data_IF_507337436223
#
_entry.id   IF_507337436223
#
_cell.length_a   1.000
_cell.length_b   1.000
_cell.length_c   1.000
_cell.angle_alpha   90.00
_cell.angle_beta   90.00
_cell.angle_gamma   90.00
#
_symmetry.space_group_name_H-M   'P 1'
#
loop_
_entity.id
_entity.type
_entity.pdbx_description
1 polymer ?
#
# COMPACT_ATOMS: atom_id res chain seq x y z
N UNK A 1 7.58 -63.40 55.25
CA UNK A 1 7.72 -63.15 53.85
C UNK A 1 8.38 -61.69 54.12
N UNK A 2 9.49 -61.38 54.49
CA UNK A 2 10.64 -61.78 54.75
C UNK A 2 11.66 -62.22 53.02
N UNK A 3 12.79 -61.88 52.47
CA UNK A 3 13.24 -61.44 53.52
C UNK A 3 14.41 -60.53 52.91
N UNK A 4 15.68 -59.48 52.98
CA UNK A 4 16.53 -59.17 53.05
C UNK A 4 18.03 -59.46 51.79
N UNK A 5 18.62 -58.94 51.55
CA UNK A 5 19.89 -58.28 52.38
C UNK A 5 20.68 -57.53 51.03
N UNK A 6 20.82 -56.51 50.99
CA UNK A 6 22.18 -55.26 51.37
C UNK A 6 23.73 -56.28 50.79
N UNK A 7 24.69 -54.97 50.84
CA UNK A 7 25.39 -54.11 51.40
C UNK A 7 26.85 -53.72 50.55
N UNK A 8 27.60 -52.75 51.06
CA UNK A 8 27.47 -51.21 51.33
C UNK A 8 28.49 -50.30 50.82
N UNK A 9 28.58 -48.98 50.83
CA UNK A 9 29.88 -48.84 50.61
C UNK A 9 30.01 -46.93 50.19
N UNK A 10 30.06 -45.77 51.86
CA UNK A 10 30.69 -44.70 51.59
C UNK A 10 31.77 -44.54 52.17
N UNK A 11 32.31 -44.19 51.79
CA UNK A 11 32.67 -42.39 52.39
C UNK A 11 33.03 -41.62 51.33
N UNK A 12 32.80 -40.25 51.98
CA UNK A 12 33.73 -38.52 51.28
C UNK A 12 35.13 -38.68 51.42
N UNK A 13 35.44 -38.03 50.17
CA UNK A 13 36.69 -36.58 50.44
C UNK A 13 36.19 -35.80 49.25
N UNK A 14 36.01 -34.25 49.74
CA UNK A 14 36.62 -33.34 50.20
C UNK A 14 37.39 -32.68 48.75
N UNK A 15 37.17 -30.95 48.82
CA UNK A 15 37.82 -29.97 48.10
C UNK A 15 37.72 -30.24 46.94
N UNK A 16 38.00 -28.93 45.82
CA UNK A 16 38.29 -27.82 45.53
C UNK A 16 38.14 -27.15 44.86
N UNK A 17 37.63 -26.02 44.42
CA UNK A 17 37.37 -25.47 43.42
C UNK A 17 38.31 -24.91 42.32
N UNK A 18 38.27 -25.20 41.39
CA UNK A 18 38.95 -24.58 39.80
C UNK A 18 38.21 -24.42 38.93
N UNK A 19 38.12 -22.94 37.58
CA UNK A 19 37.45 -23.48 36.58
C UNK A 19 38.16 -23.90 35.06
N UNK A 20 37.79 -24.69 34.47
CA UNK A 20 38.79 -25.02 32.84
C UNK A 20 37.78 -24.02 32.06
N UNK A 21 37.95 -23.56 31.22
CA UNK A 21 39.32 -22.90 30.41
C UNK A 21 39.71 -21.60 30.12
N UNK A 22 40.94 -21.16 30.51
CA UNK A 22 41.13 -19.81 29.73
C UNK A 22 41.29 -19.60 27.97
N UNK A 23 40.37 -18.60 27.97
CA UNK A 23 40.72 -17.96 26.77
C UNK A 23 42.21 -17.45 26.39
N UNK A 24 42.62 -17.90 25.31
CA UNK A 24 43.86 -17.16 24.86
C UNK A 24 43.21 -15.61 24.85
N UNK A 25 44.08 -14.49 25.31
CA UNK A 25 43.72 -13.08 24.98
C UNK A 25 44.96 -12.96 23.41
N UNK A 26 44.11 -12.30 22.25
CA UNK A 26 45.23 -12.18 21.13
C UNK A 26 44.05 -10.61 20.63
N UNK A 27 45.16 -9.73 20.56
CA UNK A 27 44.34 -8.11 19.99
C UNK A 27 43.37 -7.97 18.94
N UNK A 28 42.94 -7.20 18.58
CA UNK A 28 41.79 -6.62 17.91
C UNK A 28 42.90 -6.44 16.65
N UNK A 29 42.06 -6.94 15.45
CA UNK A 29 42.44 -6.55 13.85
C UNK A 29 42.12 -5.14 13.94
N UNK A 30 42.98 -4.40 13.43
CA UNK A 30 42.87 -3.03 13.36
C UNK A 30 41.64 -2.84 12.25
N UNK A 31 41.22 -1.51 12.47
CA UNK A 31 40.33 -0.75 11.31
C UNK A 31 41.58 -0.45 10.38
N UNK A 32 41.45 -1.11 8.99
CA UNK A 32 42.79 -0.68 8.46
C UNK A 32 41.47 1.22 7.96
N UNK A 33 41.78 2.18 8.65
CA UNK A 33 41.61 3.28 7.88
C UNK A 33 41.89 3.50 6.67
N UNK A 34 41.12 3.37 5.89
CA UNK A 34 41.85 3.88 4.82
C UNK A 34 41.68 5.50 4.81
N UNK A 35 42.87 6.19 4.76
CA UNK A 35 42.71 7.90 4.41
C UNK A 35 41.75 7.97 3.44
N UNK A 36 40.97 9.45 4.08
CA UNK A 36 40.27 9.80 3.33
C UNK A 36 40.52 10.06 1.78
N UNK A 37 40.19 10.25 0.45
CA UNK A 37 41.08 10.95 -0.51
C UNK A 37 40.69 12.28 -0.46
N UNK A 38 42.05 12.60 -0.55
CA UNK A 38 42.56 13.98 -0.78
C UNK A 38 41.54 14.73 -1.71
N UNK A 39 40.87 15.16 -1.57
CA UNK A 39 40.23 15.88 -2.55
C UNK A 39 40.47 17.29 -2.48
N UNK A 40 41.44 17.42 -3.93
CA UNK A 40 41.51 18.77 -4.27
C UNK A 40 40.71 19.90 -3.97
N UNK A 41 40.85 21.08 -2.89
CA UNK A 41 39.96 22.46 -2.91
C UNK A 41 39.58 23.19 -4.23
N UNK A 42 40.47 22.95 -5.41
CA UNK A 42 40.40 24.07 -6.42
C UNK A 42 39.17 23.54 -7.79
N UNK A 43 38.37 22.29 -7.25
CA UNK A 43 37.11 22.74 -7.95
C UNK A 43 35.73 23.22 -7.23
N UNK A 44 36.35 23.96 -6.15
CA UNK A 44 35.25 25.04 -5.67
C UNK A 44 35.03 26.41 -5.82
N UNK A 45 34.78 26.20 -7.63
CA UNK A 45 35.17 27.78 -8.04
C UNK A 45 33.09 27.66 -8.70
N UNK A 46 32.69 28.79 -7.33
CA UNK A 46 31.69 29.38 -7.04
C UNK A 46 30.93 29.74 -8.54
N UNK A 47 29.57 29.10 -8.33
CA UNK A 47 28.23 29.66 -9.43
C UNK A 47 26.81 29.50 -8.33
N UNK A 48 26.63 30.04 -7.90
CA UNK A 48 25.03 30.79 -7.23
C UNK A 48 24.29 29.54 -6.16
N UNK A 49 24.17 29.94 -5.07
CA UNK A 49 23.06 29.51 -3.94
C UNK A 49 21.80 29.18 -4.66
N UNK A 50 20.97 28.41 -4.81
CA UNK A 50 19.75 28.16 -5.33
C UNK A 50 19.41 27.17 -6.46
N UNK A 51 18.04 26.70 -5.97
CA UNK A 51 17.39 25.41 -6.97
C UNK A 51 18.75 24.39 -7.22
N UNK A 52 18.85 23.45 -6.79
CA UNK A 52 18.66 21.89 -7.37
C UNK A 52 17.99 22.03 -7.92
N UNK A 53 17.27 22.11 -9.47
CA UNK A 53 16.78 21.66 -10.09
C UNK A 53 16.39 19.84 -9.98
N UNK A 54 15.37 19.52 -9.47
CA UNK A 54 15.26 18.20 -9.65
C UNK A 54 14.46 17.77 -10.79
N UNK A 55 15.13 16.99 -11.70
CA UNK A 55 14.71 16.87 -13.15
C UNK A 55 13.89 15.07 -12.98
N UNK A 56 13.08 15.48 -14.07
CA UNK A 56 12.11 14.37 -14.80
C UNK A 56 12.79 13.11 -15.59
N UNK A 57 13.06 12.17 -15.20
CA UNK A 57 13.50 11.17 -16.28
C UNK A 57 12.13 10.52 -16.82
N UNK A 58 12.63 9.77 -17.97
CA UNK A 58 11.67 9.05 -18.37
C UNK A 58 12.13 7.21 -17.73
N UNK A 59 11.44 6.30 -17.41
CA UNK A 59 11.63 5.25 -16.89
C UNK A 59 11.09 4.25 -17.85
N UNK A 60 11.82 2.96 -18.26
CA UNK A 60 10.76 2.11 -19.07
C UNK A 60 11.37 1.07 -18.30
N UNK A 61 10.18 0.30 -17.36
CA UNK A 61 9.83 -0.88 -16.89
C UNK A 61 9.14 -1.48 -17.31
N UNK A 62 9.33 -2.76 -17.27
CA UNK A 62 7.85 -4.38 -17.77
C UNK A 62 7.22 -3.99 -18.91
N UNK A 63 7.92 -2.77 -19.81
CA UNK A 63 7.13 -2.58 -20.83
C UNK A 63 6.10 -1.35 -20.96
N UNK A 64 5.99 -1.03 -19.64
CA UNK A 64 5.54 0.47 -19.25
C UNK A 64 6.61 1.96 -19.09
N UNK A 65 6.34 2.85 -19.38
CA UNK A 65 7.06 4.18 -19.28
C UNK A 65 6.35 4.80 -17.70
N UNK A 66 6.99 5.33 -17.01
CA UNK A 66 7.22 5.79 -16.12
C UNK A 66 7.80 7.31 -16.26
N UNK A 67 7.23 8.65 -15.60
CA UNK A 67 8.14 9.49 -15.41
C UNK A 67 8.38 9.93 -14.01
N UNK A 68 9.31 10.11 -13.75
CA UNK A 68 9.88 10.21 -12.46
C UNK A 68 10.64 10.69 -11.89
N UNK A 69 10.35 12.10 -10.40
CA UNK A 69 11.51 12.71 -10.16
C UNK A 69 11.79 12.69 -9.57
N UNK A 70 13.17 12.31 -9.59
CA UNK A 70 13.94 12.13 -8.94
C UNK A 70 14.62 12.86 -7.93
N UNK A 71 14.38 12.43 -6.47
CA UNK A 71 14.82 13.23 -5.28
C UNK A 71 16.22 12.78 -4.92
N UNK A 72 16.88 11.62 -5.38
CA UNK A 72 18.54 11.03 -5.25
C UNK A 72 19.26 12.10 -5.65
N UNK A 73 20.27 12.58 -4.94
CA UNK A 73 21.26 13.35 -5.20
C UNK A 73 22.24 12.98 -6.25
N UNK A 74 22.14 13.70 -8.02
CA UNK A 74 23.07 13.68 -8.90
C UNK A 74 22.34 13.04 -9.81
N UNK A 75 22.82 13.61 -11.32
CA UNK A 75 22.14 13.66 -12.74
C UNK A 75 21.82 12.11 -13.25
N UNK A 76 22.93 11.28 -12.55
CA UNK A 76 23.08 9.82 -12.81
C UNK A 76 22.82 9.17 -12.13
N UNK A 77 22.07 9.06 -10.86
CA UNK A 77 21.79 8.57 -9.97
C UNK A 77 20.56 7.21 -10.04
N UNK A 78 20.76 5.95 -10.16
CA UNK A 78 19.98 5.15 -10.45
C UNK A 78 18.55 5.47 -9.75
N UNK A 79 17.14 5.00 -10.24
CA UNK A 79 16.25 5.17 -9.27
C UNK A 79 15.91 4.77 -8.19
N UNK A 80 15.52 5.33 -6.86
CA UNK A 80 15.24 4.71 -5.63
C UNK A 80 14.05 4.63 -5.56
N UNK A 81 13.35 3.60 -4.94
CA UNK A 81 11.99 3.65 -4.15
C UNK A 81 11.29 4.92 -3.04
N UNK A 82 12.09 5.87 -3.52
CA UNK A 82 12.24 7.53 -2.53
C UNK A 82 11.49 8.40 -3.78
N UNK A 83 11.95 8.08 -4.82
CA UNK A 83 11.93 8.96 -6.27
C UNK A 83 10.27 8.73 -6.49
N UNK A 84 9.99 10.23 -7.10
CA UNK A 84 8.54 9.99 -7.24
C UNK A 84 8.03 9.56 -8.49
N UNK A 85 6.96 8.57 -8.52
CA UNK A 85 6.84 8.55 -10.10
C UNK A 85 5.37 9.98 -10.36
N UNK A 86 5.81 10.45 -11.40
CA UNK A 86 4.50 11.32 -11.82
C UNK A 86 3.52 11.07 -12.66
N UNK A 87 2.36 11.48 -12.46
CA UNK A 87 1.32 11.42 -13.30
C UNK A 87 1.53 12.05 -14.76
N UNK A 88 1.10 11.61 -15.89
CA UNK A 88 1.66 12.55 -17.12
C UNK A 88 1.63 14.15 -17.03
N UNK A 89 2.45 15.09 -17.88
CA UNK A 89 2.57 16.08 -17.57
C UNK A 89 1.43 17.03 -18.25
N UNK A 90 0.10 16.46 -18.62
CA UNK A 90 -0.88 16.89 -18.72
C UNK A 90 -1.75 17.14 -17.68
N UNK A 91 -1.06 16.17 -16.67
CA UNK A 91 -2.27 16.36 -15.32
C UNK A 91 -1.93 17.93 -14.40
N UNK A 92 -1.12 18.40 -14.81
CA UNK A 92 -0.59 19.89 -14.26
C UNK A 92 -0.72 21.16 -15.16
N UNK A 93 -0.87 21.12 -16.45
CA UNK A 93 -0.92 21.95 -17.45
C UNK A 93 -2.80 22.87 -17.40
N UNK A 94 -2.82 24.20 -17.41
CA UNK A 94 -4.20 25.28 -16.93
C UNK A 94 -4.84 25.48 -18.20
N UNK A 95 -3.66 25.32 -19.28
CA UNK A 95 -4.23 26.14 -20.62
C UNK A 95 -3.70 25.09 -22.01
N UNK A 96 -4.83 24.89 -22.82
CA UNK A 96 -4.92 23.56 -23.74
C UNK A 96 -3.49 24.39 -24.82
N UNK A 97 -3.39 25.55 -24.67
CA UNK A 97 -2.28 26.43 -25.73
C UNK A 97 -0.86 26.06 -25.37
N UNK A 98 -0.08 25.62 -24.43
CA UNK A 98 1.01 25.59 -24.26
C UNK A 98 1.86 24.04 -24.29
N UNK A 99 2.95 24.29 -24.44
CA UNK A 99 3.70 23.11 -24.82
C UNK A 99 3.54 22.35 -23.24
N UNK A 100 2.98 20.66 -23.38
CA UNK A 100 2.69 19.55 -22.60
C UNK A 100 4.04 19.40 -21.38
N UNK A 101 4.73 20.57 -20.85
CA UNK A 101 5.65 20.68 -20.13
C UNK A 101 5.25 20.27 -18.03
N UNK A 102 6.33 19.46 -17.34
CA UNK A 102 6.21 19.38 -16.66
C UNK A 102 6.03 21.12 -15.81
N UNK A 103 5.88 21.01 -14.26
CA UNK A 103 6.40 22.45 -13.90
C UNK A 103 7.32 22.04 -12.77
N UNK A 104 8.09 23.25 -12.74
CA UNK A 104 9.70 23.44 -11.79
C UNK A 104 9.36 22.46 -10.51
N UNK A 105 10.06 21.68 -10.55
CA UNK A 105 10.33 21.69 -9.14
C UNK A 105 11.60 21.72 -8.37
N UNK A 106 11.05 22.16 -6.91
CA UNK A 106 12.08 22.85 -6.09
C UNK A 106 12.14 21.62 -4.54
N UNK A 107 12.94 22.04 -3.56
CA UNK A 107 12.55 21.99 -2.40
C UNK A 107 11.52 21.70 -2.02
N UNK A 108 10.56 22.65 -1.94
CA UNK A 108 9.54 23.20 -1.42
C UNK A 108 8.09 22.04 -2.19
N UNK A 109 8.40 22.25 -3.36
CA UNK A 109 7.92 21.33 -4.05
C UNK A 109 7.19 19.78 -4.48
N UNK A 110 8.71 19.50 -3.79
CA UNK A 110 8.58 17.75 -4.31
C UNK A 110 7.86 16.79 -3.05
N UNK A 111 7.19 17.53 -2.71
CA UNK A 111 6.51 16.44 -1.34
C UNK A 111 5.39 16.13 -2.05
N UNK A 112 4.29 14.87 -1.66
CA UNK A 112 2.95 14.73 -2.42
C UNK A 112 2.01 16.27 -1.77
N UNK A 113 1.78 16.30 -0.56
CA UNK A 113 0.74 17.50 -0.83
C UNK A 113 1.28 19.06 -1.60
N UNK A 114 2.60 19.11 -1.69
CA UNK A 114 2.78 20.03 -2.46
C UNK A 114 2.37 19.76 -4.10
N UNK A 115 3.16 18.44 -4.40
CA UNK A 115 2.44 17.97 -5.88
C UNK A 115 1.26 18.20 -5.98
N UNK A 116 0.36 17.50 -5.29
CA UNK A 116 -1.10 17.49 -5.15
C UNK A 116 -1.63 19.28 -5.50
N UNK A 117 -1.55 19.95 -5.00
CA UNK A 117 -1.78 21.66 -4.73
C UNK A 117 -1.13 21.72 -6.45
N UNK A 118 -0.16 21.21 -7.47
CA UNK A 118 0.05 21.32 -8.58
C UNK A 118 -0.99 20.68 -9.31
N UNK A 119 -1.40 19.87 -9.40
CA UNK A 119 -2.80 19.19 -9.77
C UNK A 119 -3.51 19.83 -10.44
N UNK A 120 -4.03 20.47 -11.93
CA UNK A 120 -4.99 20.70 -12.62
C UNK A 120 -6.49 19.89 -12.76
N UNK A 121 -5.64 18.63 -13.84
CA UNK A 121 -6.19 17.37 -14.23
C UNK A 121 -6.47 16.44 -13.28
N UNK A 122 -7.22 16.29 -12.30
CA UNK A 122 -6.97 14.83 -11.57
C UNK A 122 -7.44 13.34 -12.46
N UNK A 123 -8.08 13.68 -13.49
CA UNK A 123 -8.40 12.79 -14.16
C UNK A 123 -7.06 12.10 -15.43
N UNK A 124 -6.16 12.53 -15.06
CA UNK A 124 -5.11 11.75 -15.80
C UNK A 124 -4.71 10.83 -14.55
N UNK A 125 -4.64 10.97 -13.04
CA UNK A 125 -3.93 10.44 -11.83
C UNK A 125 -4.49 8.69 -11.81
N UNK A 126 -5.52 8.14 -12.21
CA UNK A 126 -6.12 6.80 -12.18
C UNK A 126 -4.86 6.00 -13.23
N UNK A 127 -4.81 6.25 -14.45
CA UNK A 127 -3.79 5.34 -15.22
C UNK A 127 -2.48 5.06 -14.51
N UNK A 128 -2.20 6.48 -13.84
CA UNK A 128 -0.77 6.55 -13.49
C UNK A 128 -0.58 5.70 -11.90
N UNK A 129 -1.13 6.50 -11.37
CA UNK A 129 -1.57 5.99 -9.20
C UNK A 129 -2.92 5.48 -9.35
N UNK A 130 -3.53 4.99 -10.01
CA UNK A 130 -4.79 3.65 -9.52
C UNK A 130 -4.50 2.56 -9.13
N UNK A 131 -4.66 1.61 -8.40
CA UNK A 131 -4.81 0.58 -7.74
C UNK A 131 -4.83 -0.39 -8.64
N UNK A 132 -3.70 -1.63 -8.51
CA UNK A 132 -3.35 -2.88 -9.20
C UNK A 132 -4.74 -3.57 -9.44
N UNK A 133 -5.07 -4.58 -10.19
CA UNK A 133 -6.38 -5.61 -9.82
C UNK A 133 -6.01 -5.96 -8.51
N UNK A 134 -7.36 -6.83 -8.21
CA UNK A 134 -7.09 -7.41 -6.95
C UNK A 134 -6.45 -8.81 -6.68
N UNK A 135 -6.02 -9.11 -7.75
CA UNK A 135 -4.95 -10.39 -8.30
C UNK A 135 -3.82 -10.06 -7.76
N UNK A 136 -3.07 -8.42 -8.54
CA UNK A 136 -1.54 -8.69 -8.58
C UNK A 136 -1.06 -8.51 -6.81
N UNK A 137 -2.49 -8.26 -5.81
CA UNK A 137 -1.63 -8.09 -4.77
C UNK A 137 -1.77 -9.37 -3.96
N UNK A 138 -0.35 -9.87 -3.26
CA UNK A 138 -0.05 -10.83 -3.28
C UNK A 138 -0.93 -11.20 -1.60
N UNK A 139 -0.84 -10.15 -0.52
CA UNK A 139 -1.70 -10.41 0.66
C UNK A 139 -2.37 -9.60 1.37
N UNK A 140 -3.23 -8.93 2.31
CA UNK A 140 -4.06 -7.79 2.38
C UNK A 140 -2.48 -6.70 3.41
N UNK A 141 -1.96 -7.24 3.24
CA UNK A 141 -0.66 -6.38 3.92
C UNK A 141 -0.42 -5.53 2.81
N UNK A 142 0.30 -6.07 1.71
CA UNK A 142 0.39 -5.21 0.32
C UNK A 142 -0.81 -4.47 -0.08
N UNK A 143 -1.82 -5.22 0.30
CA UNK A 143 -3.04 -3.61 -0.37
C UNK A 143 -2.84 -3.01 0.49
N UNK A 144 -3.02 -2.96 1.93
CA UNK A 144 -3.11 -1.53 2.84
C UNK A 144 -1.82 -0.97 2.79
N UNK A 145 -0.64 -1.78 2.47
CA UNK A 145 0.55 -0.47 2.21
C UNK A 145 0.15 0.41 1.09
N UNK A 146 -0.31 -0.17 -0.42
CA UNK A 146 -0.78 0.39 -1.22
C UNK A 146 -1.95 1.52 -0.72
N UNK A 147 -2.83 1.68 0.12
CA UNK A 147 -3.45 2.49 0.74
C UNK A 147 -2.82 3.69 1.54
N UNK A 148 -2.03 3.23 2.40
CA UNK A 148 -1.61 4.19 3.40
C UNK A 148 -0.40 4.55 3.51
N UNK A 149 0.93 3.87 3.01
CA UNK A 149 2.06 4.34 2.53
C UNK A 149 2.67 4.37 1.02
N UNK A 150 1.60 3.97 0.08
CA UNK A 150 1.67 4.46 -1.37
C UNK A 150 2.42 2.84 -1.85
N UNK A 151 2.65 2.53 -3.42
CA UNK A 151 3.23 1.11 -3.75
C UNK A 151 4.85 1.56 -4.48
N UNK A 152 5.39 1.59 -3.97
CA UNK A 152 6.95 1.00 -4.45
C UNK A 152 7.29 0.34 -5.48
N UNK A 153 7.88 0.61 -6.79
CA UNK A 153 8.12 0.59 -8.12
C UNK A 153 9.89 0.05 -8.20
N UNK A 154 10.20 -0.97 -7.83
CA UNK A 154 12.13 -1.58 -7.85
C UNK A 154 12.30 -1.18 -8.93
N UNK A 155 13.52 -0.24 -9.00
CA UNK A 155 14.18 0.64 -10.06
C UNK A 155 13.02 1.85 -11.11
N UNK A 156 12.29 2.05 -10.01
CA UNK A 156 11.56 3.31 -11.13
C UNK A 156 11.32 4.29 -10.07
N UNK A 157 10.84 3.69 -8.70
CA UNK A 157 10.56 4.66 -7.79
C UNK A 157 9.06 4.87 -6.62
N UNK A 158 7.91 5.50 -6.70
CA UNK A 158 7.08 5.15 -5.63
C UNK A 158 5.70 6.13 -6.10
N UNK A 159 4.51 5.46 -6.08
CA UNK A 159 3.15 6.04 -6.42
C UNK A 159 3.15 6.70 -4.93
N UNK A 160 2.10 7.84 -4.65
CA UNK A 160 1.64 8.51 -3.59
C UNK A 160 0.67 7.22 -2.58
N UNK A 161 0.34 7.26 -1.64
CA UNK A 161 -0.20 6.40 -0.69
C UNK A 161 -1.59 6.93 -1.40
N UNK A 162 -2.63 5.64 -1.55
CA UNK A 162 -3.91 6.21 -2.18
C UNK A 162 -4.93 6.84 -1.21
N UNK A 163 -4.60 6.75 0.16
CA UNK A 163 -5.88 7.56 0.98
C UNK A 163 -5.78 8.90 1.16
N UNK A 164 -4.36 9.43 0.65
CA UNK A 164 -3.78 10.88 0.40
C UNK A 164 -4.56 11.27 -0.89
N UNK A 165 -4.85 10.70 -2.03
CA UNK A 165 -5.11 10.91 -3.43
C UNK A 165 -6.97 11.30 -2.88
N UNK A 166 -7.03 9.91 -2.72
CA UNK A 166 -8.88 9.68 -2.01
C UNK A 166 -9.35 10.75 -1.27
N UNK A 167 -8.40 11.41 -0.19
CA UNK A 167 -9.03 12.57 0.67
C UNK A 167 -8.72 14.23 -0.35
N UNK A 168 -8.12 14.11 -1.16
CA UNK A 168 -7.74 15.16 -1.87
C UNK A 168 -8.45 15.41 -2.71
N UNK A 169 -9.40 14.20 -3.98
CA UNK A 169 -9.99 14.27 -4.95
C UNK A 169 -11.24 13.17 -4.77
N UNK A 170 -11.08 12.26 -3.89
CA UNK A 170 -12.01 11.25 -4.02
C UNK A 170 -13.73 11.72 -3.25
N UNK A 171 -13.67 13.25 -2.90
CA UNK A 171 -14.97 14.12 -2.42
C UNK A 171 -14.69 14.83 -3.14
N UNK A 172 -13.54 15.45 -3.80
CA UNK A 172 -14.08 17.20 -4.77
C UNK A 172 -14.82 16.63 -5.65
N UNK A 173 -15.93 17.71 -5.93
CA UNK A 173 -17.07 18.06 -6.87
C UNK A 173 -15.82 17.94 -8.41
N UNK A 174 -16.19 17.15 -9.36
CA UNK A 174 -16.04 17.29 -10.54
C UNK A 174 -16.74 18.78 -11.45
N UNK A 175 -15.91 19.55 -11.23
CA UNK A 175 -16.66 20.99 -12.06
C UNK A 175 -17.45 20.88 -13.63
N UNK A 176 -17.21 20.00 -14.35
CA UNK A 176 -17.60 19.24 -15.49
C UNK A 176 -18.88 18.99 -15.48
N UNK A 177 -19.59 18.66 -14.39
CA UNK A 177 -20.47 17.56 -14.45
C UNK A 177 -21.44 17.90 -13.19
N UNK A 178 -22.66 18.19 -13.09
CA UNK A 178 -23.67 18.55 -12.33
C UNK A 178 -24.27 17.20 -11.47
N UNK A 179 -23.97 16.28 -12.18
CA UNK A 179 -24.32 14.74 -12.04
C UNK A 179 -23.25 14.20 -11.05
N UNK A 180 -24.07 14.16 -10.09
CA UNK A 180 -23.65 13.36 -8.52
C UNK A 180 -22.13 13.54 -8.00
N UNK A 181 -21.95 12.75 -7.00
CA UNK A 181 -20.96 12.65 -6.00
C UNK A 181 -20.02 12.14 -6.58
N UNK A 182 -18.89 11.44 -7.52
CA UNK A 182 -18.03 11.27 -8.04
C UNK A 182 -16.49 12.01 -7.86
N UNK A 183 -15.65 11.13 -7.20
CA UNK A 183 -13.91 11.60 -7.69
C UNK A 183 -13.64 12.34 -8.63
N UNK A 184 -12.92 13.06 -8.38
CA UNK A 184 -12.16 13.60 -9.93
C UNK A 184 -11.40 12.98 -10.17
N UNK A 185 -10.55 12.33 -9.60
CA UNK A 185 -9.77 11.45 -10.18
C UNK A 185 -10.03 9.75 -10.23
N UNK A 186 -11.02 9.64 -10.23
CA UNK A 186 -12.10 8.25 -10.91
C UNK A 186 -12.08 8.22 -12.10
N UNK A 187 -12.08 7.41 -12.99
CA UNK A 187 -12.72 7.16 -14.36
C UNK A 187 -14.63 7.06 -14.16
N UNK A 188 -15.58 7.99 -14.53
CA UNK A 188 -16.74 7.73 -14.87
C UNK A 188 -17.37 6.64 -15.07
N UNK A 189 -16.60 6.50 -16.83
CA UNK A 189 -17.18 5.62 -17.57
C UNK A 189 -16.59 4.06 -17.84
N UNK A 190 -15.65 3.70 -16.86
CA UNK A 190 -15.02 2.92 -17.13
C UNK A 190 -15.10 2.05 -16.07
N UNK A 191 -16.19 0.91 -16.61
CA UNK A 191 -16.32 -0.09 -15.42
C UNK A 191 -15.56 -0.94 -15.23
N UNK A 192 -14.51 -1.10 -15.63
CA UNK A 192 -13.42 -1.83 -15.11
C UNK A 192 -12.58 -1.24 -13.82
N UNK A 193 -12.77 -0.20 -14.52
CA UNK A 193 -11.93 0.93 -12.89
C UNK A 193 -12.65 0.84 -12.21
N UNK A 194 -13.99 1.33 -12.03
CA UNK A 194 -14.85 1.12 -10.93
C UNK A 194 -15.21 -0.24 -10.24
N UNK A 195 -15.23 -0.73 -10.95
CA UNK A 195 -15.14 -2.34 -10.62
C UNK A 195 -13.83 -3.22 -9.17
N UNK A 196 -12.70 -2.56 -10.37
CA UNK A 196 -11.16 -2.76 -9.33
C UNK A 196 -11.52 -1.75 -8.60
N UNK A 197 -11.58 -0.25 -8.21
CA UNK A 197 -11.80 0.24 -7.37
C UNK A 197 -12.82 -0.36 -5.70
N UNK A 198 -13.67 -0.53 -6.60
CA UNK A 198 -14.68 -1.03 -5.72
C UNK A 198 -14.69 -2.94 -4.68
N UNK A 199 -13.52 -3.39 -5.59
CA UNK A 199 -13.17 -4.43 -5.29
C UNK A 199 -11.86 -4.08 -3.88
N UNK A 200 -11.19 -2.75 -4.27
CA UNK A 200 -9.90 -2.35 -3.53
C UNK A 200 -10.64 -2.15 -2.10
N UNK A 201 -11.68 -1.07 -2.08
CA UNK A 201 -12.24 -0.52 -1.18
C UNK A 201 -12.86 -1.37 -0.14
N UNK A 202 -13.26 -2.87 -0.88
CA UNK A 202 -14.16 -3.88 -0.06
C UNK A 202 -13.38 -3.96 1.07
N UNK A 203 -11.66 -4.55 1.00
CA UNK A 203 -10.81 -4.40 1.99
C UNK A 203 -10.62 -3.17 2.34
N UNK A 204 -10.25 -2.35 2.50
CA UNK A 204 -10.10 -0.80 3.37
C UNK A 204 -11.24 -0.39 4.48
N UNK A 205 -12.03 -0.32 3.59
CA UNK A 205 -13.39 -0.19 4.60
C UNK A 205 -13.80 -1.44 5.64
N UNK A 206 -13.10 -2.45 5.85
CA UNK A 206 -13.13 -3.38 6.61
C UNK A 206 -12.11 -3.32 7.49
N UNK A 207 -10.73 -3.14 6.95
CA UNK A 207 -9.79 -2.49 7.80
C UNK A 207 -9.67 -1.32 8.77
N UNK A 208 -10.38 0.06 7.78
CA UNK A 208 -11.13 1.14 8.42
C UNK A 208 -12.31 0.49 9.90
N UNK A 209 -13.12 -0.13 9.44
CA UNK A 209 -13.61 -0.77 10.81
C UNK A 209 -13.43 -0.93 11.46
N UNK A 210 -12.53 -2.45 10.96
CA UNK A 210 -11.88 -3.04 12.53
C UNK A 210 -10.92 -2.11 13.58
N UNK A 211 -10.05 -0.92 12.70
CA UNK A 211 -9.68 0.41 13.28
C UNK A 211 -10.25 1.37 14.17
N UNK A 212 -11.57 1.17 13.55
CA UNK A 212 -12.81 2.27 14.56
C UNK A 212 -13.00 1.63 15.55
N UNK A 213 -13.15 -0.06 15.33
CA UNK A 213 -13.87 -0.72 16.45
C UNK A 213 -12.62 -0.87 17.73
N UNK A 214 -11.33 -0.50 17.75
CA UNK A 214 -10.46 -0.45 18.07
C UNK A 214 -8.88 -1.39 18.46
N UNK A 215 -9.24 -1.99 16.81
CA UNK A 215 -8.06 -3.18 16.41
C UNK A 215 -7.22 -1.50 16.04
N UNK A 216 -5.60 -2.27 15.94
CA UNK A 216 -4.56 -1.73 15.37
C UNK A 216 -4.62 -2.14 13.41
N UNK A 217 -4.24 -1.45 13.22
CA UNK A 217 -4.01 -1.62 11.70
C UNK A 217 -3.43 -3.14 11.18
N UNK A 218 -2.46 -3.34 12.08
CA UNK A 218 -1.52 -4.31 12.01
C UNK A 218 -3.00 -5.62 12.12
N UNK A 219 -3.43 -5.44 13.43
CA UNK A 219 -4.30 -6.53 13.56
C UNK A 219 -5.41 -6.67 12.78
N UNK A 220 -6.16 -5.61 12.29
CA UNK A 220 -6.86 -5.56 11.50
C UNK A 220 -6.52 -6.47 10.64
N UNK A 221 -5.63 -6.20 9.58
CA UNK A 221 -5.38 -6.72 8.85
C UNK A 221 -4.46 -7.98 8.74
N UNK A 222 -4.55 -8.51 10.17
CA UNK A 222 -4.07 -9.75 10.86
C UNK A 222 -5.40 -10.75 10.52
N UNK A 223 -6.40 -10.41 11.04
CA UNK A 223 -8.22 -11.19 11.02
C UNK A 223 -8.25 -11.03 9.85
N UNK A 224 -7.81 -10.43 8.21
CA UNK A 224 -8.41 -10.88 7.10
C UNK A 224 -7.36 -11.15 6.68
N UNK A 225 -6.33 -11.43 7.16
CA UNK A 225 -4.78 -12.80 6.34
C UNK A 225 -5.25 -14.33 6.98
N UNK A 226 -5.92 -14.41 8.55
CA UNK A 226 -6.23 -15.78 9.37
C UNK A 226 -7.59 -15.86 8.47
N UNK A 227 -8.26 -15.40 8.00
CA UNK A 227 -9.74 -15.65 7.11
C UNK A 227 -9.02 -15.87 5.62
N UNK A 228 -8.16 -15.32 5.18
CA UNK A 228 -7.73 -15.81 3.68
C UNK A 228 -7.15 -17.37 3.83
N UNK A 229 -6.21 -17.80 4.67
CA UNK A 229 -5.32 -19.38 4.79
C UNK A 229 -4.71 -19.32 3.02
N UNK A 230 -5.06 -20.35 2.47
CA UNK A 230 -4.54 -20.30 1.39
C UNK A 230 -5.24 -19.73 -0.05
N UNK A 231 -6.08 -19.08 0.14
CA UNK A 231 -6.73 -18.27 -0.91
C UNK A 231 -6.58 -17.12 -1.44
N UNK A 232 -6.10 -17.10 -2.61
CA UNK A 232 -5.98 -15.86 -3.66
C UNK A 232 -7.20 -14.27 -2.89
N UNK A 233 -6.40 -13.05 -3.36
CA UNK A 233 -7.24 -12.38 -2.94
C UNK A 233 -8.13 -11.96 -3.34
N UNK A 234 -8.89 -12.23 -5.07
CA UNK A 234 -10.24 -12.72 -5.35
C UNK A 234 -11.11 -13.35 -4.89
N UNK A 235 -10.52 -14.93 -4.82
CA UNK A 235 -10.93 -15.67 -4.15
C UNK A 235 -11.59 -15.40 -2.19
N UNK A 236 -10.56 -14.82 -1.36
CA UNK A 236 -10.70 -14.26 -0.28
C UNK A 236 -11.92 -13.34 -0.56
N UNK A 237 -12.05 -12.65 -1.88
CA UNK A 237 -13.37 -11.18 -1.89
C UNK A 237 -14.54 -12.33 -2.37
N UNK A 238 -14.96 -13.00 -3.01
CA UNK A 238 -15.99 -13.91 -3.20
C UNK A 238 -16.51 -14.72 -1.62
N UNK A 239 -15.71 -15.13 -1.08
CA UNK A 239 -15.92 -15.55 0.45
C UNK A 239 -16.37 -14.61 0.90
N UNK A 240 -16.16 -13.61 1.52
CA UNK A 240 -16.33 -12.78 2.46
C UNK A 240 -17.64 -11.89 1.62
N UNK A 241 -18.03 -12.11 0.73
CA UNK A 241 -19.26 -11.52 0.25
C UNK A 241 -20.47 -12.47 0.65
N UNK A 242 -20.32 -13.93 0.06
CA UNK A 242 -21.08 -14.56 0.38
C UNK A 242 -21.90 -14.78 1.31
N UNK A 243 -21.17 -14.70 2.80
CA UNK A 243 -21.24 -14.69 4.06
C UNK A 243 -22.09 -13.51 4.43
N UNK A 244 -22.57 -12.68 3.87
CA UNK A 244 -23.54 -11.54 3.67
C UNK A 244 -24.74 -11.88 3.29
N UNK A 245 -24.77 -12.63 2.10
CA UNK A 245 -26.02 -12.82 1.31
C UNK A 245 -26.76 -14.03 1.94
N UNK A 246 -26.01 -15.34 3.02
CA UNK A 246 -26.64 -16.24 3.71
C UNK A 246 -27.44 -15.87 5.26
N UNK A 247 -27.74 -14.39 5.10
CA UNK A 247 -28.21 -13.90 6.70
C UNK A 247 -29.43 -13.41 5.95
N UNK A 248 -30.37 -13.73 5.12
CA UNK A 248 -31.32 -13.29 4.42
C UNK A 248 -32.34 -14.68 4.31
N UNK A 249 -32.30 -15.51 4.72
CA UNK A 249 -33.36 -16.70 4.20
C UNK A 249 -33.38 -17.78 5.60
N UNK A 250 -34.18 -17.15 6.56
CA UNK A 250 -34.83 -17.93 7.68
C UNK A 250 -36.00 -18.73 7.50
N UNK A 251 -35.69 -19.46 7.06
CA UNK A 251 -37.63 -20.51 6.71
C UNK A 251 -37.87 -20.58 7.65
N UNK A 252 -39.44 -20.46 7.27
CA UNK A 252 -40.42 -21.63 8.64
C UNK A 252 -40.90 -22.42 7.74
N UNK A 253 -40.70 -23.62 8.37
CA UNK A 253 -41.91 -24.48 7.64
C UNK A 253 -43.51 -24.49 7.33
N UNK A 254 -44.16 -25.38 6.23
CA UNK A 254 -45.29 -25.82 6.16
C UNK A 254 -46.87 -25.87 6.86
N UNK A 255 -47.58 -26.08 6.82
CA UNK A 255 -47.77 -27.23 5.45
C UNK A 255 -49.37 -26.04 4.44
N UNK A 256 -49.60 -26.75 3.54
CA UNK A 256 -50.44 -27.04 2.46
C UNK A 256 -51.80 -26.63 3.17
N UNK A 257 -52.89 -26.41 2.07
CA UNK A 257 -54.01 -26.68 1.06
C UNK A 257 -54.97 -25.83 0.50
N UNK A 258 -55.62 -26.69 -0.16
CA UNK A 258 -56.93 -26.62 -1.08
C UNK A 258 -57.14 -24.63 -1.61
N UNK A 259 -57.07 -25.03 -3.12
CA UNK A 259 -57.86 -24.04 -3.55
C UNK A 259 -58.88 -24.74 -3.95
N UNK A 260 -60.56 -24.54 -4.79
CA UNK A 260 -59.97 -23.32 -5.78
C UNK A 260 -61.67 -22.60 -5.21
N UNK A 261 -61.95 -21.62 -6.34
CA UNK A 261 -63.08 -21.17 -7.25
C UNK A 261 -63.72 -20.31 -7.28
N UNK A 262 -63.90 -19.29 -7.91
CA UNK A 262 -64.42 -18.33 -9.02
C UNK A 262 -65.40 -17.61 -8.53
N UNK A 263 -66.14 -16.30 -8.73
CA UNK A 263 -67.58 -15.47 -8.27
C UNK A 263 -66.65 -14.12 -9.03
N UNK A 264 -67.52 -14.29 -9.82
CA UNK A 264 -67.79 -12.25 -10.05
C UNK A 264 -68.93 -11.78 -9.39
N UNK A 265 -68.64 -10.21 -9.63
CA UNK A 265 -70.09 -9.33 -9.39
C UNK A 265 -69.38 -8.09 -9.83
N UNK A 266 -70.60 -7.45 -10.47
CA UNK A 266 -70.75 -5.45 -10.45
C UNK A 266 -70.99 -4.97 -9.62
N UNK A 267 -70.45 -3.84 -8.93
CA UNK A 267 -71.46 -2.67 -9.49
C UNK A 267 -71.04 -1.36 -9.03
N UNK A 268 -71.56 -0.35 -9.07
CA UNK A 268 -71.07 0.73 -8.56
C UNK A 268 -70.66 1.30 -7.52
N UNK A 269 -70.01 2.64 -7.23
CA UNK A 269 -70.47 4.03 -7.93
C UNK A 269 -69.73 5.08 -8.28
#
# INVERSE_FOLDING_TARGET
METMVASVGTPLHAATAASPSQIPPTSPLQSVILPPPVVDPELLSVHSQGAVSRYVVSVNHKGSKYHVLQLSPGPLAPPTPFDIILPPAAAFVSDQTTMTAYPDFSVSSCGWQALFSLVVHPDFLWDCWGPGNLGEFSDVSSLWKCWDEGTAIEGVGRKPPLRMVETEWGSRKDKRSNKGHHAAWRPRQNTTACQKWSQFQFFISRIETSISTGLTASQAVQVLEDTRLTFSMPQLHRKLQTKRQKKGKVGGPCPESSAPSSGDVIMAT
#
